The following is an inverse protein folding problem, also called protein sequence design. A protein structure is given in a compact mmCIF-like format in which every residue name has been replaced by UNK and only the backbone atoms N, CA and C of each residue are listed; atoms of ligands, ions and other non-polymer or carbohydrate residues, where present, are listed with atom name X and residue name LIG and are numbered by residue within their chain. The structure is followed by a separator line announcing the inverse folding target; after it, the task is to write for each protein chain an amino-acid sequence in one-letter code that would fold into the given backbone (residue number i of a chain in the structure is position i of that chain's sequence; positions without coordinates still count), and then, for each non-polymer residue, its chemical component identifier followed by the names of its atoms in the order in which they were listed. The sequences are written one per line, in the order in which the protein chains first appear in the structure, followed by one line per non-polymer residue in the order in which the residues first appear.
data_IF_716733377302
#
_entry.id   IF_716733377302
#
_cell.length_a   1.000
_cell.length_b   1.000
_cell.length_c   1.000
_cell.angle_alpha   90.00
_cell.angle_beta   90.00
_cell.angle_gamma   90.00
#
_symmetry.space_group_name_H-M   'P 1'
#
loop_
_entity.id
_entity.type
_entity.pdbx_description
1 polymer ?
#
# COMPACT_ATOMS: atom_id res chain seq x y z
N UNK A 1 -20.78 10.54 15.96
CA UNK A 1 -20.93 10.37 14.59
C UNK A 1 -19.34 10.17 14.05
N UNK A 2 -19.80 9.36 12.66
CA UNK A 2 -18.55 9.26 11.90
C UNK A 2 -17.99 10.25 11.06
N UNK A 3 -16.66 10.85 11.03
CA UNK A 3 -16.22 11.71 9.98
C UNK A 3 -17.32 11.16 8.82
N UNK A 4 -17.47 11.91 7.67
CA UNK A 4 -17.40 11.53 6.62
C UNK A 4 -16.53 12.04 5.74
N UNK A 5 -16.11 10.70 4.37
CA UNK A 5 -15.03 10.78 3.49
C UNK A 5 -15.32 11.05 1.85
N UNK A 6 -15.14 11.95 0.98
CA UNK A 6 -15.56 11.58 -0.43
C UNK A 6 -14.18 11.94 -0.81
N UNK A 7 -14.54 11.74 -2.47
CA UNK A 7 -13.22 11.72 -3.46
C UNK A 7 -13.64 13.39 -3.89
N UNK A 8 -12.80 14.47 -4.47
CA UNK A 8 -12.59 15.71 -4.96
C UNK A 8 -11.77 15.53 -6.15
N UNK A 9 -11.91 16.06 -7.18
CA UNK A 9 -11.22 15.45 -8.66
C UNK A 9 -11.49 14.39 -9.17
N UNK A 10 -10.74 14.76 -10.57
CA UNK A 10 -11.11 13.23 -11.47
C UNK A 10 -9.93 12.78 -11.75
N UNK A 11 -8.97 13.15 -11.77
CA UNK A 11 -7.58 12.53 -11.89
C UNK A 11 -6.62 13.34 -10.78
N UNK A 12 -5.90 11.89 -10.12
CA UNK A 12 -5.51 12.10 -8.68
C UNK A 12 -6.20 13.35 -7.55
N UNK A 13 -7.11 12.31 -6.88
CA UNK A 13 -7.70 12.91 -6.23
C UNK A 13 -7.40 13.45 -5.08
N UNK A 14 -7.74 14.53 -4.54
CA UNK A 14 -8.10 14.75 -3.25
C UNK A 14 -8.87 14.11 -1.61
N UNK A 15 -9.11 13.03 -1.17
CA UNK A 15 -9.95 12.39 0.23
C UNK A 15 -10.15 14.23 0.70
N UNK A 16 -11.38 14.28 0.96
CA UNK A 16 -12.53 15.50 1.70
C UNK A 16 -12.68 14.92 2.71
N UNK A 17 -12.49 15.17 4.08
CA UNK A 17 -12.73 14.56 5.45
C UNK A 17 -13.79 15.76 6.35
N UNK A 18 -15.10 15.35 6.18
CA UNK A 18 -15.82 16.60 7.06
C UNK A 18 -15.24 15.58 8.59
N UNK A 19 -15.14 16.62 9.56
CA UNK A 19 -15.42 16.28 10.62
C UNK A 19 -16.20 16.94 11.62
N UNK A 20 -17.58 16.23 12.52
CA UNK A 20 -17.93 16.90 13.57
C UNK A 20 -17.37 17.10 14.97
N UNK A 21 -17.17 18.01 15.76
CA UNK A 21 -16.78 18.21 17.06
C UNK A 21 -16.66 16.82 17.92
N UNK A 22 -15.25 16.54 18.13
CA UNK A 22 -15.08 15.17 18.52
C UNK A 22 -14.91 13.95 17.67
N UNK A 23 -15.18 14.01 16.70
CA UNK A 23 -15.08 12.98 15.50
C UNK A 23 -13.29 13.34 15.65
N UNK A 24 -12.38 11.89 14.91
CA UNK A 24 -11.64 11.55 14.82
C UNK A 24 -11.41 10.71 13.50
N UNK A 25 -10.33 10.90 12.70
CA UNK A 25 -9.81 10.09 11.48
C UNK A 25 -8.28 9.71 11.87
N UNK A 26 -7.91 8.31 11.33
CA UNK A 26 -6.63 7.80 11.12
C UNK A 26 -6.11 8.47 9.79
N UNK A 27 -4.75 8.49 9.70
CA UNK A 27 -4.01 8.56 8.31
C UNK A 27 -3.10 8.07 8.00
N UNK A 28 -2.46 7.94 6.63
CA UNK A 28 -0.73 7.81 6.56
C UNK A 28 -0.16 9.30 7.02
N UNK A 29 1.04 8.75 7.58
CA UNK A 29 2.03 10.27 7.81
C UNK A 29 2.31 10.79 6.37
N UNK A 30 2.57 12.30 6.82
CA UNK A 30 2.77 13.06 5.09
C UNK A 30 0.98 13.24 4.24
N UNK A 31 -0.06 12.44 4.51
CA UNK A 31 -1.25 12.68 3.76
C UNK A 31 -1.99 14.26 4.01
N UNK A 32 -1.91 14.15 4.86
CA UNK A 32 -2.24 15.77 4.87
C UNK A 32 -2.15 16.95 4.38
N UNK A 33 -2.55 17.21 3.17
CA UNK A 33 -2.27 18.50 2.35
C UNK A 33 -3.18 19.84 2.81
N UNK A 34 -4.39 19.83 3.81
CA UNK A 34 -4.65 21.03 4.50
C UNK A 34 -5.72 20.80 5.29
N UNK A 35 -6.06 21.53 6.15
CA UNK A 35 -6.88 20.65 7.49
C UNK A 35 -7.14 22.63 8.18
N UNK A 36 -8.38 22.74 8.37
CA UNK A 36 -9.03 24.32 8.87
C UNK A 36 -8.13 23.66 10.65
N UNK A 37 -8.55 25.20 10.88
CA UNK A 37 -7.76 25.32 12.37
C UNK A 37 -8.41 25.01 13.55
N UNK A 38 -9.63 24.51 13.21
CA UNK A 38 -10.32 23.58 14.08
C UNK A 38 -10.05 22.51 14.58
N UNK A 39 -9.42 21.90 13.63
CA UNK A 39 -9.32 20.49 14.06
C UNK A 39 -7.48 20.06 14.55
N UNK A 40 -6.95 19.04 14.95
CA UNK A 40 -5.46 19.02 15.56
C UNK A 40 -4.74 17.83 15.04
N UNK A 41 -3.85 18.03 14.74
CA UNK A 41 -2.82 16.74 14.15
C UNK A 41 -1.76 16.25 15.39
N UNK A 42 -2.53 14.74 15.82
CA UNK A 42 -1.43 14.21 16.40
C UNK A 42 -1.27 12.70 15.76
N UNK A 43 0.21 12.80 15.99
CA UNK A 43 0.81 11.47 16.02
C UNK A 43 0.48 10.43 16.72
N UNK A 44 0.55 9.48 16.28
CA UNK A 44 -0.17 8.44 17.28
C UNK A 44 0.74 7.02 16.49
N UNK A 45 1.71 6.47 17.89
CA UNK A 45 2.22 5.42 17.65
C UNK A 45 1.18 4.37 18.17
N UNK A 46 1.18 3.51 16.68
CA UNK A 46 0.43 2.21 17.39
C UNK A 46 0.75 1.19 18.17
N UNK A 47 0.85 0.58 19.75
CA UNK A 47 0.59 -0.39 19.93
C UNK A 47 2.01 -0.98 20.31
N UNK A 48 2.76 -1.86 21.11
CA UNK A 48 4.04 -2.29 21.39
C UNK A 48 4.56 -3.48 19.99
N UNK A 49 3.48 -3.91 19.36
CA UNK A 49 4.02 -4.82 18.53
C UNK A 49 4.84 -3.86 17.24
N UNK A 50 4.40 -2.62 17.27
CA UNK A 50 4.86 -1.82 16.48
C UNK A 50 6.37 -1.42 17.20
N UNK A 51 6.73 -1.06 18.02
CA UNK A 51 7.77 -0.54 18.27
C UNK A 51 8.96 -1.65 18.33
N UNK A 52 8.44 -2.83 17.90
CA UNK A 52 9.40 -4.09 17.79
C UNK A 52 9.31 -3.82 16.47
N UNK A 53 8.52 -4.11 15.20
CA UNK A 53 8.72 -3.57 14.05
C UNK A 53 9.45 -2.57 13.14
N UNK A 54 9.19 -1.12 14.51
CA UNK A 54 10.00 -0.30 13.61
C UNK A 54 11.55 -0.24 14.05
N UNK A 55 11.74 -1.27 15.27
CA UNK A 55 13.30 -1.42 15.28
C UNK A 55 13.95 -2.38 14.05
N UNK A 56 13.10 -2.99 13.35
CA UNK A 56 13.04 -3.62 12.33
C UNK A 56 13.59 -3.20 10.83
N UNK A 57 12.50 -1.77 10.96
CA UNK A 57 12.40 -1.09 9.50
C UNK A 57 12.71 -0.08 9.56
N UNK A 58 13.49 0.20 10.79
CA UNK A 58 13.57 1.90 10.98
C UNK A 58 14.27 2.88 9.88
N UNK A 59 14.34 2.12 8.41
CA UNK A 59 14.34 2.98 7.13
C UNK A 59 13.16 2.89 6.08
N UNK A 60 11.71 2.71 6.74
CA UNK A 60 10.91 2.53 6.35
C UNK A 60 9.30 3.28 6.77
N UNK A 61 9.62 4.45 6.74
CA UNK A 61 8.58 5.37 7.50
C UNK A 61 7.15 5.08 7.28
N UNK A 62 6.65 4.01 6.66
CA UNK A 62 5.25 3.54 6.44
C UNK A 62 4.16 3.05 7.43
N UNK A 63 4.95 2.90 8.71
CA UNK A 63 3.91 2.47 10.00
C UNK A 63 3.85 3.38 10.55
N UNK A 64 4.16 4.97 10.15
CA UNK A 64 3.81 6.17 11.26
C UNK A 64 1.99 6.45 10.47
N UNK A 65 1.18 6.28 11.51
CA UNK A 65 -0.37 6.43 11.77
C UNK A 65 -0.33 7.86 12.10
N UNK A 66 -1.09 8.98 11.78
CA UNK A 66 -1.15 10.18 11.96
C UNK A 66 -2.89 10.26 12.73
N UNK A 67 -3.38 10.80 13.76
CA UNK A 67 -4.83 11.28 14.24
C UNK A 67 -5.41 12.83 13.68
N UNK A 68 -5.93 12.79 13.07
CA UNK A 68 -6.72 13.92 12.83
C UNK A 68 -7.74 14.03 13.83
N UNK A 69 -8.14 14.64 14.60
CA UNK A 69 -9.12 15.06 15.54
C UNK A 69 -10.08 16.80 15.60
N UNK A 70 -11.08 16.80 15.36
CA UNK A 70 -12.01 18.14 15.87
C UNK A 70 -12.30 18.38 16.76
N UNK A 71 -11.25 19.37 17.54
CA UNK A 71 -10.75 19.64 18.94
C UNK A 71 -12.20 20.77 19.36
N UNK A 72 -11.67 22.01 18.38
CA UNK A 72 -12.12 23.11 18.39
C UNK A 72 -13.62 23.36 17.83
N UNK A 73 -13.83 22.53 17.09
CA UNK A 73 -15.21 22.58 16.60
C UNK A 73 -15.71 21.26 15.29
N UNK A 74 -16.54 21.83 14.28
CA UNK A 74 -16.55 20.94 12.75
C UNK A 74 -15.66 21.65 12.51
N UNK A 75 -14.72 20.63 11.08
CA UNK A 75 -13.71 21.18 10.29
C UNK A 75 -13.67 20.45 9.17
N UNK A 76 -13.12 20.48 8.30
CA UNK A 76 -12.71 20.25 6.62
C UNK A 76 -10.98 19.91 6.87
N UNK A 77 -10.69 18.69 6.36
CA UNK A 77 -9.46 18.61 5.86
C UNK A 77 -9.28 17.89 4.79
N UNK A 78 -8.42 17.95 3.91
CA UNK A 78 -8.01 17.39 2.50
C UNK A 78 -6.54 16.73 2.58
N UNK A 79 -6.62 15.12 2.42
CA UNK A 79 -5.57 14.19 2.43
C UNK A 79 -5.35 14.25 1.17
N UNK A 80 -4.05 13.24 0.92
CA UNK A 80 -3.25 13.14 -0.38
C UNK A 80 -2.68 11.65 -0.34
N UNK A 81 -2.37 10.91 -1.02
CA UNK A 81 -1.04 10.19 -0.79
C UNK A 81 -0.14 10.53 -1.42
N UNK A 82 1.33 9.81 -1.05
CA UNK A 82 2.69 10.59 -1.65
C UNK A 82 2.86 10.12 -3.03
N UNK A 83 2.07 8.86 -3.59
CA UNK A 83 2.48 8.57 -5.27
C UNK A 83 1.33 8.82 -5.57
N UNK A 84 1.26 9.77 -7.19
CA UNK A 84 0.41 9.76 -8.17
C UNK A 84 -0.24 8.79 -8.47
N UNK A 85 -1.62 8.86 -8.42
CA UNK A 85 -2.64 7.58 -8.53
C UNK A 85 -4.02 8.17 -7.91
N UNK A 86 -4.95 6.95 -8.15
CA UNK A 86 -6.53 6.83 -7.76
C UNK A 86 -6.18 6.49 -6.44
N UNK A 87 -7.38 6.64 -5.44
CA UNK A 87 -8.18 6.62 -4.57
C UNK A 87 -9.29 5.63 -4.53
N UNK A 88 -9.63 4.36 -3.08
CA UNK A 88 -10.98 4.06 -3.33
C UNK A 88 -11.63 4.50 -2.14
N UNK A 89 -12.97 4.47 -1.67
CA UNK A 89 -13.35 4.56 -0.54
C UNK A 89 -14.13 3.16 -0.15
N UNK A 90 -13.66 2.54 0.81
CA UNK A 90 -14.35 0.95 0.86
C UNK A 90 -15.09 0.99 2.59
N UNK A 91 -16.21 0.17 2.02
CA UNK A 91 -17.17 0.13 3.53
C UNK A 91 -16.34 -1.36 4.47
N UNK A 92 -16.00 -1.24 5.40
CA UNK A 92 -15.47 -1.96 6.31
C UNK A 92 -16.65 -2.37 7.03
N UNK A 93 -16.79 -3.35 7.51
CA UNK A 93 -17.98 -4.31 8.24
C UNK A 93 -17.90 -5.71 8.41
N UNK A 94 -19.14 -6.19 7.59
CA UNK A 94 -19.19 -7.75 7.69
C UNK A 94 -18.15 -8.18 6.31
N UNK A 95 -17.52 -7.09 5.51
CA UNK A 95 -16.19 -7.92 4.78
C UNK A 95 -15.00 -7.10 5.77
N UNK A 96 -14.05 -8.18 5.95
CA UNK A 96 -12.88 -6.91 6.35
C UNK A 96 -11.66 -7.42 3.94
N UNK A 97 -11.09 -6.50 4.90
CA UNK A 97 -9.58 -6.42 3.43
C UNK A 97 -8.51 -6.64 4.08
N UNK A 98 -7.53 -6.96 3.57
CA UNK A 98 -6.36 -6.84 3.23
C UNK A 98 -5.65 -5.84 2.46
N UNK A 99 -4.78 -5.51 3.31
CA UNK A 99 -4.06 -4.35 2.03
C UNK A 99 -2.73 -4.65 1.76
N UNK A 100 -2.16 -4.19 0.90
CA UNK A 100 -0.75 -4.42 0.76
C UNK A 100 -0.20 -2.77 1.43
N UNK A 101 1.25 -3.10 1.52
CA UNK A 101 2.00 -1.80 1.77
C UNK A 101 2.04 -0.77 1.32
N UNK A 102 1.63 0.40 1.79
CA UNK A 102 1.75 1.63 1.26
C UNK A 102 0.22 1.93 0.42
N UNK A 103 -0.61 1.21 0.57
CA UNK A 103 -2.23 1.07 0.01
C UNK A 103 -2.98 1.78 0.91
N UNK A 104 -2.48 2.27 2.41
CA UNK A 104 -2.97 2.67 2.84
C UNK A 104 -3.33 4.27 3.05
N UNK A 105 -4.48 4.95 3.13
CA UNK A 105 -4.60 6.45 3.38
C UNK A 105 -4.73 7.17 4.21
N UNK A 106 -6.40 6.59 4.65
CA UNK A 106 -6.85 6.74 5.58
C UNK A 106 -7.99 5.91 6.21
N UNK A 107 -8.66 5.72 7.70
CA UNK A 107 -9.61 5.41 8.28
C UNK A 107 -10.47 6.28 9.28
N UNK A 108 -11.63 5.52 9.27
CA UNK A 108 -12.58 6.43 10.23
C UNK A 108 -12.43 5.71 11.27
N UNK A 109 -12.47 5.70 12.96
CA UNK A 109 -11.94 5.56 13.92
C UNK A 109 -12.43 4.06 14.31
N UNK A 110 -13.75 3.71 13.79
CA UNK A 110 -14.58 2.39 13.86
C UNK A 110 -13.75 1.23 13.54
N UNK A 111 -12.60 1.60 12.54
CA UNK A 111 -11.44 0.25 11.57
C UNK A 111 -10.70 0.62 12.11
N UNK A 112 -9.89 -0.24 12.98
CA UNK A 112 -8.83 -1.00 13.54
C UNK A 112 -7.99 -1.14 11.99
N UNK A 113 -6.49 -0.87 11.86
CA UNK A 113 -5.62 -1.29 10.54
C UNK A 113 -4.48 -2.05 11.35
N UNK A 114 -4.36 -3.52 11.57
CA UNK A 114 -3.43 -4.16 12.22
C UNK A 114 -1.80 -4.47 10.77
N UNK A 115 -0.79 -4.29 11.10
CA UNK A 115 0.50 -4.94 10.40
C UNK A 115 0.53 -6.67 10.82
N UNK A 116 0.20 -7.13 9.55
CA UNK A 116 0.80 -8.93 10.05
C UNK A 116 1.77 -9.27 8.89
N UNK A 117 3.13 -9.70 9.36
CA UNK A 117 3.54 -10.53 8.62
C UNK A 117 3.45 -11.67 7.82
N UNK A 118 3.35 -11.97 7.31
CA UNK A 118 2.87 -13.47 6.83
C UNK A 118 4.54 -14.36 6.27
N UNK A 119 4.51 -15.16 6.90
CA UNK A 119 5.98 -15.87 7.30
C UNK A 119 5.93 -16.91 6.30
N UNK A 120 4.69 -17.46 6.62
CA UNK A 120 4.59 -18.92 5.99
C UNK A 120 4.33 -19.03 3.87
N UNK A 121 4.40 -17.10 3.40
CA UNK A 121 4.23 -17.70 2.28
C UNK A 121 5.59 -18.00 0.91
N UNK A 122 6.29 -19.13 2.31
CA UNK A 122 7.23 -19.31 1.19
C UNK A 122 8.35 -18.92 1.25
N UNK A 123 9.05 -19.55 2.89
CA UNK A 123 10.31 -18.98 3.79
C UNK A 123 11.47 -19.42 2.48
N UNK A 124 11.55 -20.03 1.22
CA UNK A 124 12.46 -20.18 0.29
C UNK A 124 12.35 -18.93 -0.32
N UNK A 125 11.57 -17.88 -0.22
CA UNK A 125 11.17 -16.99 -1.26
C UNK A 125 12.08 -15.40 -0.59
N UNK A 126 11.96 -15.46 0.71
CA UNK A 126 12.42 -14.40 1.22
C UNK A 126 13.78 -14.13 2.26
N UNK A 127 13.75 -15.58 1.82
CA UNK A 127 15.43 -15.95 2.84
C UNK A 127 15.16 -15.27 4.05
N UNK A 128 16.31 -14.41 4.83
CA UNK A 128 16.20 -14.03 6.34
C UNK A 128 15.87 -12.68 6.17
N UNK A 129 15.42 -12.16 5.07
CA UNK A 129 14.48 -11.19 4.79
C UNK A 129 13.53 -10.36 5.25
N UNK A 130 12.31 -11.46 6.29
CA UNK A 130 11.38 -11.04 6.92
C UNK A 130 10.23 -11.72 7.05
N UNK A 131 9.64 -11.80 5.33
CA UNK A 131 8.73 -12.10 4.90
C UNK A 131 7.58 -11.13 4.24
N UNK A 132 6.26 -11.60 3.97
CA UNK A 132 5.66 -10.45 3.25
C UNK A 132 4.71 -9.71 4.31
N UNK A 133 5.15 -8.19 4.35
CA UNK A 133 4.17 -7.53 4.80
C UNK A 133 2.32 -7.05 4.22
N UNK A 134 1.59 -7.23 4.74
CA UNK A 134 0.05 -6.56 4.66
C UNK A 134 -0.46 -5.88 5.85
N UNK A 135 -1.57 -5.24 6.02
CA UNK A 135 -2.41 -4.84 6.81
C UNK A 135 -3.74 -5.40 6.53
N UNK A 136 -4.16 -5.24 7.80
CA UNK A 136 -5.52 -5.96 7.95
C UNK A 136 -6.64 -4.84 8.44
N UNK A 137 -7.98 -4.92 7.97
CA UNK A 137 -9.26 -4.15 8.53
C UNK A 137 -9.45 -4.69 9.65
N UNK A 138 -10.14 -4.60 10.38
CA UNK A 138 -11.08 -4.74 11.65
C UNK A 138 -11.88 -4.33 12.02
N UNK A 139 -13.34 -3.87 12.58
CA UNK A 139 -14.34 -3.30 12.93
C UNK A 139 -15.45 -3.07 12.06
N UNK A 140 -15.68 -1.71 11.93
CA UNK A 140 -16.76 -1.01 11.22
C UNK A 140 -16.55 0.44 11.14
N UNK A 141 -16.93 0.68 9.63
CA UNK A 141 -16.46 2.37 9.28
C UNK A 141 -16.35 2.50 7.99
N UNK A 142 -15.78 3.20 7.41
CA UNK A 142 -14.78 3.28 5.89
C UNK A 142 -12.95 3.39 5.73
N UNK A 143 -12.46 2.76 4.86
CA UNK A 143 -11.11 3.28 4.59
C UNK A 143 -10.85 3.46 3.43
N UNK A 144 -10.04 4.32 3.33
CA UNK A 144 -9.23 4.75 2.00
C UNK A 144 -8.23 3.98 1.67
N UNK A 145 -8.09 3.58 0.99
CA UNK A 145 -6.81 3.11 0.13
C UNK A 145 -6.44 3.88 -1.50
N UNK A 146 -4.79 3.93 -1.86
CA UNK A 146 -4.91 4.45 -2.90
C UNK A 146 -3.86 3.29 -3.61
N UNK A 147 -3.55 3.53 -4.94
CA UNK A 147 -2.84 2.78 -5.70
C UNK A 147 -1.97 3.77 -6.50
N UNK A 148 -1.11 3.28 -7.09
CA UNK A 148 -0.40 3.66 -8.47
C UNK A 148 -0.87 4.13 -9.55
N UNK A 149 -1.23 4.90 -10.02
CA UNK A 149 -1.75 5.04 -11.29
C UNK A 149 -3.28 5.01 -11.23
N UNK A 150 -3.79 4.77 -12.24
CA UNK A 150 -5.29 4.02 -11.97
C UNK A 150 -5.67 2.72 -11.32
N UNK A 151 -7.07 2.53 -10.47
CA UNK A 151 -7.91 1.67 -9.75
C UNK A 151 -8.53 0.62 -10.85
N UNK A 152 -8.54 -0.62 -10.60
CA UNK A 152 -9.72 -1.29 -11.07
C UNK A 152 -9.65 -2.21 -10.38
N UNK A 153 -10.94 -3.22 -10.25
CA UNK A 153 -11.42 -4.31 -9.59
C UNK A 153 -11.71 -5.19 -9.93
N UNK A 154 -11.31 -6.66 -9.46
CA UNK A 154 -11.47 -7.69 -10.21
C UNK A 154 -12.13 -8.65 -9.54
N UNK A 155 -13.29 -9.51 -9.67
CA UNK A 155 -13.70 -10.58 -9.04
C UNK A 155 -13.16 -11.68 -9.17
N UNK A 156 -13.36 -12.34 -8.06
CA UNK A 156 -12.49 -13.95 -8.46
C UNK A 156 -13.39 -14.61 -7.77
N UNK A 157 -13.60 -15.56 -8.51
CA UNK A 157 -14.68 -16.64 -8.44
C UNK A 157 -14.20 -18.28 -8.41
N UNK A 158 -14.82 -19.01 -7.57
CA UNK A 158 -14.58 -20.82 -7.67
C UNK A 158 -14.21 -21.04 -8.64
N UNK A 159 -14.61 -20.76 -10.46
CA UNK A 159 -13.78 -21.41 -11.38
C UNK A 159 -13.04 -20.20 -12.12
N UNK A 160 -12.40 -19.16 -11.64
CA UNK A 160 -11.84 -18.40 -12.15
C UNK A 160 -10.74 -17.60 -11.22
N UNK A 161 -9.73 -18.60 -10.74
CA UNK A 161 -8.57 -17.99 -10.33
C UNK A 161 -7.76 -16.48 -10.93
N UNK A 162 -7.06 -16.23 -10.06
CA UNK A 162 -6.31 -15.22 -10.96
C UNK A 162 -5.10 -14.95 -10.04
N UNK A 163 -4.00 -14.38 -11.38
CA UNK A 163 -2.81 -14.47 -10.93
C UNK A 163 -2.18 -12.64 -11.47
N UNK A 164 -1.70 -12.08 -10.23
CA UNK A 164 -1.56 -10.81 -10.44
C UNK A 164 0.05 -10.74 -9.97
N UNK A 165 0.81 -9.67 -10.64
CA UNK A 165 1.69 -8.99 -10.07
C UNK A 165 1.83 -8.24 -8.45
N UNK A 166 2.63 -9.31 -7.84
CA UNK A 166 2.52 -8.24 -6.39
C UNK A 166 2.52 -6.78 -6.01
N UNK A 167 3.14 -5.86 -7.06
CA UNK A 167 3.54 -4.31 -7.47
C UNK A 167 2.39 -3.86 -7.47
N UNK A 168 1.14 -4.76 -8.39
CA UNK A 168 0.28 -4.14 -8.63
C UNK A 168 -1.01 -4.35 -7.55
N UNK A 169 -1.08 -5.29 -6.73
CA UNK A 169 -2.30 -5.42 -5.74
C UNK A 169 -2.30 -4.07 -4.73
N UNK A 170 -3.15 -3.66 -4.60
CA UNK A 170 -3.55 -2.52 -3.81
C UNK A 170 -4.46 -2.94 -2.32
N UNK A 171 -5.02 -3.86 -2.36
CA UNK A 171 -6.11 -4.56 -1.31
C UNK A 171 -7.20 -5.58 -1.84
N UNK A 172 -7.72 -6.71 -1.03
CA UNK A 172 -8.16 -7.87 -1.35
C UNK A 172 -9.17 -7.89 -0.22
N UNK A 173 -10.32 -8.65 -0.46
CA UNK A 173 -11.34 -9.25 0.76
C UNK A 173 -10.77 -10.68 1.49
N UNK A 174 -10.51 -10.25 2.93
CA UNK A 174 -9.83 -10.86 3.77
C UNK A 174 -10.45 -12.64 3.90
N UNK A 175 -11.14 -12.75 3.13
CA UNK A 175 -11.95 -14.39 2.79
C UNK A 175 -11.53 -14.90 2.02
N UNK A 176 -10.62 -14.39 0.57
CA UNK A 176 -9.89 -14.54 -0.46
C UNK A 176 -8.38 -15.50 0.24
N UNK A 177 -8.29 -17.05 -0.68
CA UNK A 177 -7.22 -17.63 -0.18
C UNK A 177 -5.94 -17.07 -1.10
N UNK A 178 -4.77 -17.03 -0.64
CA UNK A 178 -3.69 -16.30 -1.60
C UNK A 178 -2.24 -16.64 -1.15
N UNK A 179 -2.30 -17.52 -2.39
CA UNK A 179 -0.66 -17.78 -2.57
C UNK A 179 0.71 -16.75 -3.43
N UNK A 180 1.72 -16.59 -2.57
CA UNK A 180 2.85 -15.76 -3.31
C UNK A 180 2.99 -17.08 -3.63
N UNK A 181 4.12 -16.89 -5.52
CA UNK A 181 5.16 -17.40 -6.06
C UNK A 181 5.35 -16.60 -6.96
N UNK A 182 6.79 -17.15 -6.94
CA UNK A 182 7.69 -16.13 -8.04
C UNK A 182 7.11 -16.52 -9.71
N UNK A 183 7.08 -15.87 -10.35
CA UNK A 183 6.62 -15.96 -11.86
C UNK A 183 7.40 -16.95 -12.42
N UNK A 184 7.12 -17.64 -12.76
CA UNK A 184 8.14 -18.54 -13.79
C UNK A 184 7.65 -19.30 -14.88
N UNK A 185 8.21 -18.29 -15.76
CA UNK A 185 7.83 -18.93 -17.46
C UNK A 185 7.84 -20.78 -17.16
N UNK A 186 6.99 -21.31 -17.54
CA UNK A 186 6.67 -23.12 -17.78
C UNK A 186 8.40 -23.22 -18.58
N UNK A 187 9.38 -23.79 -17.90
CA UNK A 187 9.79 -24.74 -18.70
C UNK A 187 10.50 -25.86 -17.80
N UNK A 188 10.02 -26.95 -17.90
CA UNK A 188 10.63 -28.46 -17.26
C UNK A 188 11.76 -28.43 -16.68
N UNK A 189 12.04 -28.48 -15.78
CA UNK A 189 13.94 -28.67 -15.27
C UNK A 189 13.85 -28.53 -13.83
N UNK A 190 13.75 -29.28 -13.00
CA UNK A 190 13.99 -29.40 -11.47
C UNK A 190 15.55 -28.63 -11.25
N UNK A 191 15.51 -27.58 -10.56
CA UNK A 191 16.60 -27.23 -9.80
C UNK A 191 17.04 -26.12 -10.15
N UNK A 192 16.60 -25.48 -11.08
CA UNK A 192 17.98 -24.21 -12.20
C UNK A 192 16.78 -23.01 -11.67
N UNK A 193 15.72 -22.81 -11.15
CA UNK A 193 14.75 -21.99 -11.75
C UNK A 193 14.24 -21.08 -10.50
N UNK A 194 15.11 -20.56 -9.52
CA UNK A 194 14.84 -19.54 -8.64
C UNK A 194 15.40 -18.55 -9.15
N UNK A 195 16.98 -18.68 -9.72
CA UNK A 195 18.01 -17.39 -10.02
C UNK A 195 17.67 -16.39 -10.93
N UNK A 196 16.64 -17.77 -12.16
CA UNK A 196 16.33 -16.97 -13.63
C UNK A 196 15.06 -15.82 -13.69
N UNK A 197 14.41 -16.38 -12.32
CA UNK A 197 12.92 -15.16 -12.51
C UNK A 197 13.60 -13.90 -11.85
N UNK A 198 14.28 -13.51 -10.95
CA UNK A 198 14.87 -12.40 -10.87
C UNK A 198 15.81 -11.86 -11.98
N UNK A 199 15.76 -12.64 -13.02
CA UNK A 199 16.79 -12.10 -13.84
C UNK A 199 15.52 -11.64 -15.08
N UNK A 200 14.29 -12.05 -15.40
CA UNK A 200 13.04 -11.43 -15.79
C UNK A 200 12.80 -10.29 -15.91
N UNK A 201 13.12 -9.76 -14.61
CA UNK A 201 11.85 -8.36 -14.32
C UNK A 201 10.35 -8.29 -13.76
N UNK A 202 10.33 -9.85 -14.06
CA UNK A 202 8.72 -10.12 -13.28
C UNK A 202 9.02 -10.54 -12.01
N UNK A 203 8.78 -9.90 -10.87
CA UNK A 203 8.77 -9.90 -9.26
C UNK A 203 7.85 -11.44 -8.97
N UNK A 204 7.70 -11.10 -8.03
CA UNK A 204 6.63 -12.15 -7.21
C UNK A 204 4.97 -12.03 -7.50
N UNK A 205 4.58 -13.22 -7.62
CA UNK A 205 3.15 -13.24 -7.95
C UNK A 205 2.06 -13.27 -7.09
N UNK A 206 1.10 -13.02 -7.09
CA UNK A 206 0.14 -13.51 -6.05
C UNK A 206 -1.16 -14.36 -6.52
N UNK A 207 -1.03 -15.38 -6.19
CA UNK A 207 -2.28 -15.88 -6.68
C UNK A 207 -3.51 -16.51 -5.90
N UNK A 208 -4.78 -16.03 -6.37
CA UNK A 208 -5.77 -15.53 -5.72
C UNK A 208 -6.67 -16.42 -5.93
N UNK A 209 -7.59 -17.26 -5.11
CA UNK A 209 -8.90 -18.05 -5.17
C UNK A 209 -9.65 -18.01 -4.19
N UNK A 210 -11.35 -18.51 -4.60
CA UNK A 210 -12.22 -18.41 -3.54
C UNK A 210 -13.18 -17.30 -4.48
N UNK A 211 -13.67 -16.60 -3.80
CA UNK A 211 -15.06 -16.14 -3.61
C UNK A 211 -14.60 -14.31 -3.53
N UNK A 212 -14.45 -13.49 -3.81
CA UNK A 212 -14.02 -12.16 -3.43
C UNK A 212 -13.41 -11.34 -4.17
N UNK A 213 -12.94 -9.82 -4.40
CA UNK A 213 -12.64 -8.87 -4.86
C UNK A 213 -11.11 -8.48 -4.46
N UNK A 214 -10.32 -8.28 -5.09
CA UNK A 214 -9.19 -8.07 -5.64
C UNK A 214 -9.02 -6.39 -6.52
N UNK A 215 -8.42 -5.17 -5.59
CA UNK A 215 -8.29 -3.85 -5.85
C UNK A 215 -6.69 -4.25 -6.30
N UNK A 216 -6.74 -3.16 -7.85
CA UNK A 216 -4.89 -3.56 -8.49
C UNK A 216 -4.79 -2.01 -8.62
N UNK A 217 -3.76 -1.33 -9.03
CA UNK A 217 -3.62 -0.39 -9.87
C UNK A 217 -2.74 -0.57 -10.98
N UNK A 218 -2.21 0.23 -12.01
CA UNK A 218 -1.88 0.10 -13.40
C UNK A 218 -0.55 0.35 -13.23
N UNK A 219 0.09 0.77 -12.25
CA UNK A 219 1.84 1.05 -12.32
C UNK A 219 2.25 0.72 -11.10
N UNK A 220 3.45 0.08 -11.19
CA UNK A 220 4.56 -0.86 -10.22
C UNK A 220 5.35 0.56 -9.72
N UNK A 221 5.38 0.35 -8.33
CA UNK A 221 6.28 1.76 -8.02
C UNK A 221 7.73 1.09 -7.87
N UNK A 222 7.85 -0.43 -7.63
CA UNK A 222 9.37 -0.56 -7.36
C UNK A 222 10.07 -0.83 -8.54
N UNK A 223 9.00 -1.16 -9.89
CA UNK A 223 9.11 -0.76 -11.37
C UNK A 223 9.57 0.82 -11.56
N UNK A 224 9.13 1.50 -10.64
CA UNK A 224 8.97 2.93 -11.39
C UNK A 224 10.38 3.92 -10.78
N UNK A 225 10.86 3.39 -9.06
CA UNK A 225 12.12 3.57 -8.02
C UNK A 225 13.10 3.15 -9.25
N UNK A 226 13.05 1.65 -9.76
CA UNK A 226 14.16 1.03 -10.13
C UNK A 226 14.23 2.12 -11.80
N UNK A 227 13.45 2.32 -12.18
CA UNK A 227 13.72 3.60 -13.29
C UNK A 227 13.98 4.33 -13.43
N UNK A 228 14.09 5.06 -12.11
CA UNK A 228 14.31 6.75 -11.40
C UNK A 228 15.78 6.57 -11.15
N UNK A 229 16.16 5.38 -10.48
CA UNK A 229 17.63 5.16 -10.18
C UNK A 229 18.38 5.07 -11.06
N UNK A 230 18.13 4.41 -11.98
CA UNK A 230 18.64 4.30 -13.87
C UNK A 230 18.87 5.69 -14.43
N UNK A 231 17.74 6.20 -14.46
CA UNK A 231 17.82 7.71 -14.42
C UNK A 231 18.99 8.89 -14.25
N UNK A 232 18.92 8.56 -12.98
CA UNK A 232 19.53 9.55 -11.74
C UNK A 232 20.79 9.10 -11.34
N UNK A 233 21.56 8.10 -12.45
CA UNK A 233 22.72 7.63 -12.08
C UNK A 233 23.52 6.74 -10.87
N UNK A 234 22.48 6.80 -9.85
CA UNK A 234 22.90 6.70 -8.43
C UNK A 234 22.93 4.95 -8.31
N UNK A 235 23.96 4.71 -8.74
CA UNK A 235 24.88 3.32 -8.75
C UNK A 235 25.92 3.38 -7.58
N UNK A 236 25.25 2.96 -6.54
CA UNK A 236 26.22 2.59 -5.29
C UNK A 236 27.28 2.03 -5.63
N UNK A 237 28.40 2.88 -5.81
CA UNK A 237 29.90 2.06 -5.74
C UNK A 237 30.39 1.61 -6.72
N UNK A 238 31.28 2.08 -7.10
CA UNK A 238 32.32 1.38 -8.53
C UNK A 238 33.10 2.35 -9.58
N UNK A 239 34.18 3.05 -8.67
CA UNK A 239 34.94 3.55 -9.21
C UNK A 239 35.07 3.25 -10.98
N UNK A 240 34.78 4.60 -11.81
CA UNK A 240 35.25 4.39 -13.39
C UNK A 240 34.23 5.13 -13.91
N UNK A 241 35.12 6.56 -14.53
CA UNK A 241 34.10 8.08 -14.78
C UNK A 241 33.14 7.61 -16.27
N UNK A 242 31.78 7.60 -16.18
CA UNK A 242 31.79 8.90 -17.54
C UNK A 242 30.74 9.53 -17.15
N UNK A 243 30.95 10.94 -16.74
CA UNK A 243 30.13 12.03 -16.84
C UNK A 243 29.66 12.52 -18.22
N UNK A 244 28.71 12.13 -18.63
CA UNK A 244 28.02 11.96 -20.21
C UNK A 244 26.54 12.39 -20.52
N UNK A 245 25.76 11.82 -19.37
CA UNK A 245 24.07 12.44 -20.11
C UNK A 245 23.41 13.57 -19.72
N UNK A 246 23.64 14.33 -18.76
CA UNK A 246 23.15 15.01 -18.42
C UNK A 246 23.71 16.52 -19.34
N UNK A 247 24.77 16.29 -19.98
CA UNK A 247 24.66 17.37 -20.70
C UNK A 247 23.99 17.65 -22.34
N UNK A 248 22.66 16.62 -22.39
CA UNK A 248 22.17 17.08 -23.65
C UNK A 248 20.72 17.25 -23.23
N UNK A 249 20.07 17.29 -22.19
CA UNK A 249 18.88 17.90 -21.72
C UNK A 249 18.61 19.23 -21.41
N UNK A 250 19.65 19.72 -21.52
CA UNK A 250 19.45 21.70 -21.57
C UNK A 250 19.96 22.12 -22.75
#
# INVERSE_FOLDING_TARGET
MAATFSLIGTIEPFLHCNLKKGDSIYCEANAMVMMESNLELKGKLQGGLMQSLMRRFANDESLFQQQIEAVNGEGDCLLAPTLDGDMQIIDVGAQQYTLSDGAFVAAQTGVDIRANIQRNLGGAVFGDTGGFMVMQTQGQGQVVVSGFGSLFEIDVTPDKDVIIDNGHVVCWDSNLDYKLSVSTSKKKGIMSNIINSVTSGEGMVLNFSGTGKVIICSRNRDSYQGWLQSILGTSSGGRGGNSGFLNNIL
#
